data_IF_765936423677
#
_entry.id   IF_765936423677
#
_cell.length_a   1.000
_cell.length_b   1.000
_cell.length_c   1.000
_cell.angle_alpha   90.00
_cell.angle_beta   90.00
_cell.angle_gamma   90.00
#
_symmetry.space_group_name_H-M   'P 1'
#
loop_
_entity.id
_entity.type
_entity.pdbx_description
1 polymer ?
#
# COMPACT_ATOMS: atom_id res chain seq x y z
N UNK A 1 8.51 -54.93 24.10
CA UNK A 1 7.47 -55.54 23.20
C UNK A 1 5.96 -54.48 23.54
N UNK A 2 5.71 -53.41 22.52
CA UNK A 2 6.13 -53.45 21.61
C UNK A 2 5.49 -51.55 21.50
N UNK A 3 5.76 -51.30 20.64
CA UNK A 3 5.66 -49.19 20.26
C UNK A 3 4.26 -49.44 19.45
N UNK A 4 3.19 -48.97 19.75
CA UNK A 4 2.08 -48.21 19.56
C UNK A 4 1.82 -46.74 19.97
N UNK A 5 2.60 -45.98 19.10
CA UNK A 5 2.00 -44.85 17.92
C UNK A 5 1.39 -43.94 18.63
N UNK A 6 2.00 -43.00 19.51
CA UNK A 6 2.76 -41.56 18.79
C UNK A 6 2.38 -41.69 17.12
N UNK A 7 0.97 -40.65 17.13
CA UNK A 7 0.44 -40.67 16.19
C UNK A 7 -1.03 -40.06 16.31
N UNK A 8 -1.52 -39.50 17.23
CA UNK A 8 -2.36 -37.71 17.27
C UNK A 8 -1.88 -36.91 18.14
N UNK A 9 -0.77 -36.15 17.54
CA UNK A 9 -0.06 -34.68 17.75
C UNK A 9 -0.26 -34.92 15.90
N UNK A 10 -1.04 -33.65 15.69
CA UNK A 10 -1.49 -33.54 14.27
C UNK A 10 -3.01 -32.87 13.94
N UNK A 11 -3.79 -32.71 15.30
CA UNK A 11 -4.91 -32.05 14.42
C UNK A 11 -4.32 -30.41 14.41
N UNK A 12 -3.73 -30.14 13.53
CA UNK A 12 -3.30 -29.21 13.06
C UNK A 12 -3.90 -27.76 13.71
N UNK A 13 -2.93 -27.13 14.67
CA UNK A 13 -3.41 -25.71 14.79
C UNK A 13 -4.31 -24.58 13.79
N UNK A 14 -5.92 -24.81 14.32
CA UNK A 14 -6.08 -23.09 13.56
C UNK A 14 -5.79 -22.60 13.74
N UNK A 15 -4.98 -21.77 13.45
CA UNK A 15 -4.67 -20.59 12.82
C UNK A 15 -5.93 -19.84 13.17
N UNK A 16 -6.36 -19.32 14.80
CA UNK A 16 -7.66 -18.15 14.59
C UNK A 16 -7.26 -17.27 13.67
N UNK A 17 -8.33 -17.72 12.99
CA UNK A 17 -8.87 -17.07 11.56
C UNK A 17 -9.27 -15.24 11.82
N UNK A 18 -8.38 -14.58 11.61
CA UNK A 18 -8.39 -12.52 12.35
C UNK A 18 -9.49 -12.23 11.49
N UNK A 19 -10.68 -12.11 11.39
CA UNK A 19 -11.61 -11.30 10.09
C UNK A 19 -11.45 -9.98 10.79
N UNK A 20 -11.27 -8.86 9.51
CA UNK A 20 -11.05 -7.49 9.33
C UNK A 20 -13.06 -7.28 9.24
N UNK A 21 -13.82 -6.73 9.87
CA UNK A 21 -14.49 -5.58 8.87
C UNK A 21 -14.16 -4.26 8.58
N UNK A 22 -14.28 -4.17 7.13
CA UNK A 22 -13.80 -2.66 6.42
C UNK A 22 -15.56 -2.77 6.33
N UNK A 23 -15.96 -1.50 6.88
CA UNK A 23 -16.89 -1.00 6.52
C UNK A 23 -16.90 -0.14 5.80
N UNK A 24 -16.97 -0.10 4.26
CA UNK A 24 -17.37 1.32 3.63
C UNK A 24 -18.49 1.78 3.49
N UNK A 25 -18.74 3.15 3.22
CA UNK A 25 -19.86 4.08 2.73
C UNK A 25 -20.98 3.01 2.17
N UNK A 26 -20.72 1.93 1.18
CA UNK A 26 -21.93 1.27 1.04
C UNK A 26 -22.10 -0.44 1.09
N UNK A 27 -20.83 -0.64 1.72
CA UNK A 27 -20.82 -1.80 1.91
C UNK A 27 -20.05 -2.26 3.01
N UNK A 28 -20.37 -3.59 3.65
CA UNK A 28 -18.90 -4.08 4.45
C UNK A 28 -18.54 -5.53 3.84
N UNK A 29 -17.30 -4.96 3.65
CA UNK A 29 -16.66 -6.08 3.44
C UNK A 29 -16.02 -7.07 4.41
N UNK A 30 -16.14 -8.54 4.53
CA UNK A 30 -15.16 -9.01 5.74
C UNK A 30 -14.09 -10.04 4.81
N UNK A 31 -12.69 -9.75 5.29
CA UNK A 31 -11.72 -9.84 4.96
C UNK A 31 -11.27 -10.77 5.91
N UNK A 32 -10.69 -12.02 5.67
CA UNK A 32 -10.39 -13.15 6.61
C UNK A 32 -8.66 -13.02 6.28
N UNK A 33 -7.88 -12.93 7.23
CA UNK A 33 -6.84 -12.98 7.76
C UNK A 33 -5.73 -14.20 7.87
N UNK A 34 -4.71 -14.29 7.63
CA UNK A 34 -4.17 -16.19 8.07
C UNK A 34 -3.65 -15.76 9.51
N UNK A 35 -2.97 -14.20 9.58
CA UNK A 35 -2.30 -13.75 10.25
C UNK A 35 -2.62 -12.10 11.24
N UNK A 36 -2.38 -12.19 12.23
CA UNK A 36 -2.27 -10.60 13.16
C UNK A 36 -1.57 -9.73 12.24
N UNK A 37 -0.44 -10.16 11.87
CA UNK A 37 0.87 -9.54 10.78
C UNK A 37 -0.20 -9.18 9.78
N UNK A 38 -0.30 -9.72 9.23
CA UNK A 38 -1.41 -9.30 7.36
C UNK A 38 -2.44 -8.95 7.84
N UNK A 39 -3.52 -8.98 8.83
CA UNK A 39 -3.92 -7.80 9.21
C UNK A 39 -3.55 -6.44 9.16
N UNK A 40 -2.60 -6.24 10.35
CA UNK A 40 -1.69 -5.27 10.39
C UNK A 40 -1.15 -4.53 9.57
N UNK A 41 -0.69 -5.32 8.17
CA UNK A 41 0.27 -5.06 6.83
C UNK A 41 -0.82 -4.38 6.16
N UNK A 42 -1.66 -4.93 6.49
CA UNK A 42 -3.23 -4.59 5.18
C UNK A 42 -3.58 -3.46 5.42
N UNK A 43 -3.79 -3.18 6.87
CA UNK A 43 -4.45 -1.71 7.63
C UNK A 43 -3.70 -0.57 7.40
N UNK A 44 -2.10 -0.88 7.58
CA UNK A 44 -1.08 -0.10 7.07
C UNK A 44 -1.47 0.33 5.16
N UNK A 45 -1.22 -1.00 4.72
CA UNK A 45 -1.50 -0.56 2.97
C UNK A 45 -2.64 0.43 3.08
N UNK A 46 -3.81 -0.31 3.44
CA UNK A 46 -5.05 0.70 3.15
C UNK A 46 -5.10 2.01 3.22
N UNK A 47 -4.76 2.31 4.62
CA UNK A 47 -4.26 3.55 5.25
C UNK A 47 -3.40 4.30 4.15
N UNK A 48 -2.38 3.69 3.56
CA UNK A 48 -1.50 4.48 2.33
C UNK A 48 -2.42 4.67 1.19
N UNK A 49 -2.78 3.82 0.54
CA UNK A 49 -3.02 3.92 -0.72
C UNK A 49 -4.83 5.00 -0.70
N UNK A 50 -5.08 5.67 -0.05
CA UNK A 50 -6.24 6.48 0.09
C UNK A 50 -5.03 7.90 -0.12
N UNK A 51 -4.18 7.91 0.09
CA UNK A 51 -3.13 9.32 -0.60
C UNK A 51 -2.84 9.20 -1.99
N UNK A 52 -2.20 7.79 -2.48
CA UNK A 52 -2.19 7.65 -3.72
C UNK A 52 -2.27 8.23 -4.77
N UNK A 53 -3.95 8.48 -5.31
CA UNK A 53 -4.44 9.13 -5.90
C UNK A 53 -3.98 11.17 -5.82
N UNK A 54 -4.12 11.52 -4.75
CA UNK A 54 -3.86 13.21 -4.82
C UNK A 54 -2.17 13.26 -4.72
N UNK A 55 -1.49 11.99 -4.70
CA UNK A 55 -0.19 12.73 -5.04
C UNK A 55 0.21 12.54 -6.12
N UNK A 56 -0.12 11.19 -6.78
CA UNK A 56 0.14 11.09 -8.01
C UNK A 56 -0.26 12.63 -8.94
N UNK A 57 -1.84 12.92 -8.73
CA UNK A 57 -2.53 14.32 -9.30
C UNK A 57 -1.42 15.50 -9.58
N UNK A 58 -0.77 15.84 -7.55
CA UNK A 58 0.28 16.43 -7.74
C UNK A 58 1.51 16.02 -8.59
N UNK A 59 1.82 15.13 -8.75
CA UNK A 59 2.81 14.72 -9.97
C UNK A 59 2.85 15.16 -11.08
N UNK A 60 1.41 14.72 -11.57
CA UNK A 60 0.89 15.26 -12.78
C UNK A 60 0.75 16.87 -13.27
N UNK A 61 0.48 17.46 -12.06
CA UNK A 61 0.70 19.21 -11.69
C UNK A 61 2.15 19.17 -11.82
N UNK A 62 3.07 18.95 -11.39
CA UNK A 62 4.43 19.40 -11.73
C UNK A 62 5.13 18.83 -12.55
N UNK A 63 4.68 17.91 -13.44
CA UNK A 63 5.12 17.22 -14.38
C UNK A 63 4.66 18.40 -15.84
N UNK A 64 3.25 18.99 -15.56
CA UNK A 64 2.80 20.14 -16.50
C UNK A 64 3.60 21.03 -16.39
N UNK A 65 3.93 21.62 -14.90
CA UNK A 65 4.74 22.96 -14.73
C UNK A 65 6.18 22.62 -15.38
N UNK A 66 6.67 21.82 -14.88
CA UNK A 66 8.17 21.61 -15.90
C UNK A 66 8.17 21.67 -17.16
N UNK A 67 7.18 21.13 -18.45
CA UNK A 67 6.28 20.99 -19.66
C UNK A 67 6.58 22.30 -19.91
N UNK A 68 5.54 23.20 -18.98
CA UNK A 68 5.44 24.78 -19.21
C UNK A 68 6.53 25.48 -18.90
N UNK A 69 7.59 25.38 -18.30
CA UNK A 69 8.46 25.89 -17.81
C UNK A 69 9.73 26.25 -18.91
N UNK A 70 9.62 25.17 -20.24
CA UNK A 70 11.09 24.86 -21.25
C UNK A 70 11.50 23.72 -20.67
N UNK A 71 11.45 23.22 -19.66
CA UNK A 71 12.21 21.94 -19.09
C UNK A 71 11.62 20.87 -19.96
N UNK A 72 12.13 20.96 -21.28
CA UNK A 72 12.13 19.65 -22.08
C UNK A 72 12.33 18.36 -22.19
N UNK A 73 12.55 17.71 -20.78
CA UNK A 73 13.33 16.41 -20.37
C UNK A 73 12.63 15.10 -21.67
N UNK A 74 11.97 15.98 -22.41
CA UNK A 74 11.70 14.82 -23.53
C UNK A 74 12.03 14.93 -24.89
N UNK A 75 13.05 15.19 -25.28
CA UNK A 75 13.69 15.17 -26.13
C UNK A 75 13.14 14.34 -27.21
N UNK A 76 12.45 13.51 -27.13
CA UNK A 76 12.24 11.89 -27.97
C UNK A 76 10.52 11.71 -27.44
N UNK A 77 9.53 11.35 -28.32
CA UNK A 77 8.07 10.83 -27.92
C UNK A 77 8.84 9.46 -26.47
N UNK A 78 9.62 8.92 -26.51
CA UNK A 78 9.81 7.69 -25.75
C UNK A 78 10.40 8.27 -24.40
N UNK A 79 10.96 9.50 -24.66
CA UNK A 79 11.49 10.17 -23.14
C UNK A 79 10.54 11.04 -22.58
N UNK A 80 9.43 11.49 -23.42
CA UNK A 80 7.81 11.98 -22.81
C UNK A 80 7.18 11.23 -22.53
N UNK A 81 7.30 10.21 -22.90
CA UNK A 81 6.42 8.70 -21.77
C UNK A 81 6.94 8.02 -20.59
N UNK A 82 8.16 8.14 -20.46
CA UNK A 82 8.89 8.35 -19.44
C UNK A 82 9.02 8.92 -18.81
N UNK A 83 9.57 10.06 -18.87
CA UNK A 83 9.30 11.19 -18.35
C UNK A 83 7.78 11.36 -17.77
N UNK A 84 7.09 11.54 -18.64
CA UNK A 84 5.24 12.00 -18.37
C UNK A 84 4.81 11.17 -16.99
N UNK A 85 5.14 9.59 -17.59
CA UNK A 85 4.43 8.80 -16.02
C UNK A 85 5.66 8.26 -14.93
N UNK A 86 6.73 8.80 -15.22
CA UNK A 86 8.19 8.66 -14.16
C UNK A 86 7.58 9.83 -13.20
N UNK A 87 7.54 11.12 -13.63
CA UNK A 87 7.42 12.18 -12.57
C UNK A 87 6.26 11.95 -11.30
N UNK A 88 4.63 11.57 -12.05
CA UNK A 88 3.95 11.21 -11.46
C UNK A 88 3.92 10.30 -10.44
N UNK A 89 4.64 9.29 -10.88
CA UNK A 89 5.00 7.73 -10.30
C UNK A 89 5.96 7.87 -8.83
N UNK A 90 6.84 8.80 -9.52
CA UNK A 90 7.86 9.32 -8.29
C UNK A 90 7.21 10.26 -7.58
N UNK A 91 6.83 10.91 -7.37
CA UNK A 91 5.68 12.27 -6.35
C UNK A 91 4.66 11.01 -5.83
N UNK A 92 3.82 10.26 -6.09
CA UNK A 92 3.20 9.38 -5.41
C UNK A 92 4.06 8.63 -4.13
N UNK A 93 4.99 7.79 -4.79
CA UNK A 93 5.72 7.42 -3.88
C UNK A 93 6.56 8.04 -2.56
N UNK A 94 7.13 9.07 -3.49
CA UNK A 94 8.02 10.16 -2.69
C UNK A 94 6.89 10.58 -1.46
N UNK A 95 5.87 11.21 -1.60
CA UNK A 95 5.01 11.92 -0.95
C UNK A 95 4.39 11.03 0.28
N UNK A 96 4.15 9.89 -0.63
CA UNK A 96 3.06 9.20 0.12
C UNK A 96 4.30 8.31 1.26
N UNK A 97 5.23 7.73 1.13
CA UNK A 97 6.23 7.51 2.22
C UNK A 97 6.74 8.06 3.01
N UNK A 98 7.14 9.78 2.66
CA UNK A 98 6.97 10.88 3.59
C UNK A 98 5.43 11.24 4.40
N UNK A 99 4.39 11.45 3.75
CA UNK A 99 2.93 11.29 4.45
C UNK A 99 3.03 10.45 5.40
N UNK A 100 3.31 9.27 5.17
CA UNK A 100 3.06 7.66 6.30
C UNK A 100 3.98 8.07 7.63
N UNK A 101 5.89 8.39 6.96
CA UNK A 101 6.46 8.60 8.69
C UNK A 101 6.29 10.02 8.93
N UNK A 102 5.66 11.17 8.66
CA UNK A 102 5.32 12.12 9.04
C UNK A 102 4.17 12.12 10.03
N UNK A 103 3.15 11.63 9.48
CA UNK A 103 1.72 11.64 9.90
C UNK A 103 1.04 10.89 10.54
N UNK A 104 1.28 9.52 10.10
CA UNK A 104 0.48 8.07 10.30
C UNK A 104 1.28 7.60 11.22
N UNK A 105 2.91 7.69 11.14
CA UNK A 105 3.87 6.61 12.06
C UNK A 105 3.68 7.42 13.67
N UNK A 106 3.68 9.24 13.11
CA UNK A 106 3.52 9.73 14.81
C UNK A 106 2.44 9.82 15.14
N UNK A 107 0.81 9.41 14.88
CA UNK A 107 -0.58 8.97 15.35
C UNK A 107 -0.09 7.58 16.00
N UNK A 108 0.27 6.72 15.69
CA UNK A 108 -0.04 5.53 15.58
C UNK A 108 1.15 5.11 16.88
N UNK A 109 2.11 6.49 17.31
CA UNK A 109 2.92 6.15 18.83
C UNK A 109 2.05 7.34 19.99
N UNK A 110 1.57 7.86 19.64
CA UNK A 110 0.73 8.49 20.46
C UNK A 110 0.05 8.20 21.11
#
# INVERSE_FOLDING_TARGET
MSAKSKRKNDAGAAAEKVTLEVVDSRKTRKLEFESEEDKQAWHKAFKKSRWYTPYFLLGVFFNYLLYRAGLDLSQNILWGMIVGSGIPIATMFIFTEIHYRLFIEKTLKS
#
